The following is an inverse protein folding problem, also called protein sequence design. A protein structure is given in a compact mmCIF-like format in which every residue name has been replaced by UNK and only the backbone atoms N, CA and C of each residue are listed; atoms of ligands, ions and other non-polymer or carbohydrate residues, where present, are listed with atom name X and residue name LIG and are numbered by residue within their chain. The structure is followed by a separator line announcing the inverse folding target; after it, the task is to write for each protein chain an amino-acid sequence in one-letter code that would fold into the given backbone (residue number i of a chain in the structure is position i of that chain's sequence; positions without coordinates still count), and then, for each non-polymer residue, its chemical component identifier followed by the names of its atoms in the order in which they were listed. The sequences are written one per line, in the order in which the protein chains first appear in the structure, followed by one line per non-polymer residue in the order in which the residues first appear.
data_IF_909434180959
#
_entry.id   IF_909434180959
#
_cell.length_a   1.000
_cell.length_b   1.000
_cell.length_c   1.000
_cell.angle_alpha   90.00
_cell.angle_beta   90.00
_cell.angle_gamma   90.00
#
_symmetry.space_group_name_H-M   'P 1'
#
loop_
_entity.id
_entity.type
_entity.pdbx_description
1 polymer ?
#
# COMPACT_ATOMS: atom_id res chain seq x y z
N UNK A 1 21.83 -6.97 -10.01
CA UNK A 1 20.42 -7.01 -11.17
C UNK A 1 19.72 -6.13 -10.32
N UNK A 2 18.95 -5.26 -11.07
CA UNK A 2 17.75 -4.08 -10.19
C UNK A 2 16.81 -5.16 -9.64
N UNK A 3 16.42 -4.66 -8.78
CA UNK A 3 15.28 -5.87 -7.85
C UNK A 3 13.82 -5.52 -9.21
N UNK A 4 12.78 -6.30 -9.07
CA UNK A 4 11.80 -5.54 -9.35
C UNK A 4 10.57 -4.84 -8.74
N UNK A 5 10.15 -3.68 -9.19
CA UNK A 5 9.43 -2.70 -8.14
C UNK A 5 8.21 -3.76 -7.64
N UNK A 6 8.16 -3.91 -6.28
CA UNK A 6 6.66 -4.03 -5.78
C UNK A 6 5.56 -3.48 -4.94
N UNK A 7 4.48 -3.54 -5.26
CA UNK A 7 3.46 -3.00 -4.25
C UNK A 7 2.22 -3.66 -3.08
N UNK A 8 2.08 -2.95 -2.90
CA UNK A 8 1.08 -3.95 -1.67
C UNK A 8 -0.08 -3.62 -1.78
N UNK A 9 -0.95 -4.30 -1.41
CA UNK A 9 -2.28 -4.38 -1.72
C UNK A 9 -2.95 -3.57 -0.60
N UNK A 10 -3.88 -2.75 -0.66
CA UNK A 10 -4.31 -2.02 0.60
C UNK A 10 -5.28 -2.88 1.66
N UNK A 11 -6.20 -3.64 1.19
CA UNK A 11 -6.36 -4.77 2.19
C UNK A 11 -5.76 -5.74 3.11
N UNK A 12 -4.28 -5.62 3.00
CA UNK A 12 -3.45 -6.18 3.99
C UNK A 12 -3.28 -5.27 5.18
N UNK A 13 -3.58 -3.93 5.08
CA UNK A 13 -3.43 -2.90 6.06
C UNK A 13 -4.66 -2.51 6.28
N UNK A 14 -5.64 -2.73 5.76
CA UNK A 14 -6.90 -1.92 5.82
C UNK A 14 -7.60 -1.79 6.88
N UNK A 15 -7.46 -2.25 8.29
CA UNK A 15 -7.48 -1.29 9.30
C UNK A 15 -6.85 -0.30 9.80
N UNK A 16 -5.29 0.00 9.25
CA UNK A 16 -4.86 1.23 9.88
C UNK A 16 -4.99 2.09 8.38
N UNK A 17 -5.17 1.60 7.44
CA UNK A 17 -5.65 2.47 6.31
C UNK A 17 -6.78 3.48 6.58
N UNK A 18 -7.93 2.67 7.52
CA UNK A 18 -9.56 3.15 8.00
C UNK A 18 -9.22 4.30 9.12
N UNK A 19 -7.95 4.17 10.11
CA UNK A 19 -8.04 5.02 10.77
C UNK A 19 -6.88 6.55 10.00
N UNK A 20 -6.18 6.32 9.61
CA UNK A 20 -5.45 7.04 8.60
C UNK A 20 -4.83 6.94 7.38
N UNK A 21 -5.43 6.64 6.36
CA UNK A 21 -4.79 6.34 5.13
C UNK A 21 -3.82 7.01 4.70
N UNK A 22 -3.11 8.22 5.07
CA UNK A 22 -2.28 8.98 4.28
C UNK A 22 -1.10 8.65 5.22
N UNK A 23 -1.12 8.67 6.75
CA UNK A 23 -0.11 8.16 7.08
C UNK A 23 0.78 6.68 6.48
N UNK A 24 -0.55 6.10 6.72
CA UNK A 24 -0.25 4.18 6.00
C UNK A 24 0.07 4.55 4.84
N UNK A 25 0.30 5.48 3.40
CA UNK A 25 1.35 5.48 2.81
C UNK A 25 2.21 6.27 2.80
N UNK A 26 2.33 6.97 3.36
CA UNK A 26 4.02 7.56 4.25
C UNK A 26 4.55 6.39 4.50
N UNK A 27 4.40 5.64 5.54
CA UNK A 27 4.80 4.75 6.02
C UNK A 27 5.07 3.35 5.06
N UNK A 28 4.38 2.85 4.13
CA UNK A 28 4.70 2.10 2.49
C UNK A 28 5.62 2.85 1.77
N UNK A 29 5.57 4.01 1.62
CA UNK A 29 6.76 4.19 0.45
C UNK A 29 8.09 4.17 1.53
N UNK A 30 8.22 5.10 2.78
CA UNK A 30 9.50 4.60 3.54
C UNK A 30 9.89 3.41 3.93
N UNK A 31 9.04 2.48 3.73
CA UNK A 31 9.20 1.03 3.84
C UNK A 31 10.19 0.49 2.38
N UNK A 32 9.45 1.36 1.14
CA UNK A 32 10.56 1.26 0.19
C UNK A 32 9.62 0.48 -0.79
N UNK A 33 7.98 0.09 -0.82
CA UNK A 33 7.55 -0.40 -2.01
C UNK A 33 7.05 1.08 -2.77
N UNK A 34 7.31 0.39 -4.40
CA UNK A 34 7.09 1.34 -5.30
C UNK A 34 5.72 1.99 -5.50
N UNK A 35 4.52 1.19 -5.01
CA UNK A 35 3.16 1.45 -5.26
C UNK A 35 2.08 0.34 -4.39
N UNK A 36 0.75 1.01 -4.35
CA UNK A 36 0.02 0.62 -3.77
C UNK A 36 -1.21 -0.05 -4.68
N UNK A 37 -2.09 -1.60 -4.19
CA UNK A 37 -3.30 -1.86 -5.04
C UNK A 37 -4.40 -0.85 -4.90
N UNK A 38 -5.38 -0.48 -5.03
CA UNK A 38 -6.71 0.27 -4.60
C UNK A 38 -8.05 -1.19 -4.08
N UNK A 39 -8.28 -1.65 -2.77
CA UNK A 39 -9.47 -2.53 -2.48
C UNK A 39 -10.84 -2.16 -2.73
N UNK A 40 -11.31 -3.01 -2.67
CA UNK A 40 -13.19 -3.29 -2.66
C UNK A 40 -13.34 -2.51 -4.58
N UNK A 41 -12.36 -2.88 -5.33
CA UNK A 41 -12.45 -3.31 -6.88
C UNK A 41 -13.81 -4.45 -7.59
N UNK A 42 -14.81 -3.96 -7.67
CA UNK A 42 -16.00 -5.37 -7.85
C UNK A 42 -16.23 -5.29 -9.02
N UNK A 43 -16.35 -6.25 -10.42
CA UNK A 43 -17.23 -5.93 -11.71
C UNK A 43 -17.09 -7.31 -12.43
#
# INVERSE_FOLDING_TARGET
MNPKPIAVQLYSVREAAAGDLIGVLEQIAAIGYAGVEPAGLHG
#
